data_IF_361002267225
#
_entry.id   IF_361002267225
#
_cell.length_a   1.000
_cell.length_b   1.000
_cell.length_c   1.000
_cell.angle_alpha   90.00
_cell.angle_beta   90.00
_cell.angle_gamma   90.00
#
_symmetry.space_group_name_H-M   'P 1'
#
loop_
_entity.id
_entity.type
_entity.pdbx_description
1 polymer ?
#
# COMPACT_ATOMS: atom_id res chain seq x y z
N UNK A 1 -71.51 19.19 44.59
CA UNK A 1 -70.68 19.09 45.14
C UNK A 1 -71.10 18.47 45.96
N UNK A 2 -70.28 17.42 46.61
CA UNK A 2 -69.93 16.87 48.16
C UNK A 2 -68.55 17.48 48.50
N UNK A 3 -69.00 18.06 49.26
CA UNK A 3 -67.24 18.52 49.84
C UNK A 3 -66.64 17.36 50.72
N UNK A 4 -65.94 17.02 50.32
CA UNK A 4 -64.37 16.02 51.19
C UNK A 4 -64.16 16.89 52.21
N UNK A 5 -64.06 16.73 53.26
CA UNK A 5 -63.63 17.12 54.66
C UNK A 5 -61.74 17.31 54.91
N UNK A 6 -61.31 18.68 54.51
CA UNK A 6 -59.26 18.59 55.27
C UNK A 6 -58.88 17.45 55.39
N UNK A 7 -59.62 16.21 56.15
CA UNK A 7 -59.09 15.85 57.01
C UNK A 7 -58.46 14.40 56.68
N UNK A 8 -59.31 13.92 56.01
CA UNK A 8 -58.99 13.20 54.91
C UNK A 8 -57.58 12.81 54.01
N UNK A 9 -56.93 13.97 54.10
CA UNK A 9 -55.50 14.27 52.84
C UNK A 9 -54.83 14.02 53.99
N UNK A 10 -55.12 13.32 54.89
CA UNK A 10 -53.74 13.45 56.05
C UNK A 10 -53.22 12.19 56.10
N UNK A 11 -53.32 11.19 55.48
CA UNK A 11 -52.69 10.16 55.66
C UNK A 11 -52.33 9.29 54.34
N UNK A 12 -51.46 9.82 53.55
CA UNK A 12 -50.63 9.65 52.92
C UNK A 12 -49.38 10.30 52.57
N UNK A 13 -49.43 11.16 53.52
CA UNK A 13 -47.73 11.78 53.16
C UNK A 13 -46.54 11.45 54.59
N UNK A 14 -47.13 10.61 55.37
CA UNK A 14 -46.15 10.22 56.45
C UNK A 14 -45.82 8.93 56.49
N UNK A 15 -45.49 8.24 55.24
CA UNK A 15 -45.04 6.91 55.33
C UNK A 15 -44.05 7.14 53.65
N UNK A 16 -42.61 7.47 54.06
CA UNK A 16 -41.76 8.02 53.32
C UNK A 16 -40.51 8.20 53.75
N UNK A 17 -40.82 8.31 55.16
CA UNK A 17 -39.00 8.95 55.64
C UNK A 17 -38.28 7.75 55.43
N UNK A 18 -38.50 6.94 55.37
CA UNK A 18 -37.09 5.66 54.36
C UNK A 18 -36.85 5.55 52.97
N UNK A 19 -37.76 6.42 52.51
CA UNK A 19 -36.86 7.32 51.12
C UNK A 19 -36.09 8.11 50.95
N UNK A 20 -35.80 8.65 52.14
CA UNK A 20 -34.59 10.44 52.62
C UNK A 20 -33.32 9.64 51.83
N UNK A 21 -32.74 8.45 52.20
CA UNK A 21 -31.68 7.80 52.29
C UNK A 21 -31.56 6.91 50.53
N UNK A 22 -32.70 6.92 49.87
CA UNK A 22 -33.09 6.44 48.58
C UNK A 22 -32.80 7.45 47.99
N UNK A 23 -33.24 8.95 48.30
CA UNK A 23 -32.99 9.82 47.59
C UNK A 23 -31.65 10.80 47.62
N UNK A 24 -30.76 10.64 48.82
CA UNK A 24 -29.43 11.26 49.06
C UNK A 24 -28.84 10.15 47.84
N UNK A 25 -28.90 9.06 47.87
CA UNK A 25 -27.90 8.04 47.43
C UNK A 25 -27.75 8.00 45.87
N UNK A 26 -29.20 8.24 45.54
CA UNK A 26 -29.57 9.28 44.50
C UNK A 26 -28.60 10.00 43.41
N UNK A 27 -28.88 11.45 44.61
CA UNK A 27 -28.13 12.45 44.32
C UNK A 27 -27.01 12.69 43.89
N UNK A 28 -26.30 11.58 45.45
CA UNK A 28 -25.18 11.48 45.52
C UNK A 28 -24.21 10.46 43.95
N UNK A 29 -25.31 9.90 43.63
CA UNK A 29 -24.80 8.74 42.69
C UNK A 29 -25.02 9.98 40.64
N UNK A 30 -25.90 10.51 41.15
CA UNK A 30 -26.16 12.07 40.18
C UNK A 30 -24.87 12.90 40.22
N UNK A 31 -24.47 13.38 41.10
CA UNK A 31 -23.49 14.17 41.44
C UNK A 31 -22.01 13.60 40.45
N UNK A 32 -21.91 12.23 40.94
CA UNK A 32 -20.32 11.26 41.16
C UNK A 32 -20.54 11.53 39.61
N UNK A 33 -21.83 11.40 39.05
CA UNK A 33 -21.98 11.21 37.21
C UNK A 33 -21.99 12.25 36.57
N UNK A 34 -22.02 13.50 37.27
CA UNK A 34 -22.09 14.37 36.46
C UNK A 34 -20.47 15.08 36.76
N UNK A 35 -19.98 14.68 37.92
CA UNK A 35 -18.37 15.11 38.00
C UNK A 35 -17.13 14.23 37.51
N UNK A 36 -17.86 12.86 36.79
CA UNK A 36 -17.09 12.07 35.76
C UNK A 36 -17.50 12.73 34.44
N UNK A 37 -18.74 12.90 33.83
CA UNK A 37 -18.59 13.44 33.18
C UNK A 37 -17.41 14.74 32.72
N UNK A 38 -17.65 15.68 33.71
CA UNK A 38 -17.18 17.20 33.41
C UNK A 38 -15.32 16.64 33.28
N UNK A 39 -14.97 15.31 34.57
CA UNK A 39 -13.64 14.87 34.38
C UNK A 39 -13.09 14.38 33.26
N UNK A 40 -14.12 13.59 32.15
CA UNK A 40 -14.03 13.29 31.28
C UNK A 40 -14.11 14.48 29.94
N UNK A 41 -14.67 14.98 29.92
CA UNK A 41 -14.88 16.12 29.19
C UNK A 41 -13.48 17.13 29.26
N UNK A 42 -12.50 17.30 30.51
CA UNK A 42 -11.87 18.34 30.48
C UNK A 42 -10.32 16.99 30.27
N UNK A 43 -10.47 16.22 30.15
CA UNK A 43 -9.38 15.31 29.54
C UNK A 43 -9.39 15.29 27.99
N UNK A 44 -10.30 14.78 27.75
CA UNK A 44 -10.92 14.67 26.27
C UNK A 44 -10.11 16.36 25.52
N UNK A 45 -10.88 17.41 26.34
CA UNK A 45 -10.08 18.73 26.05
C UNK A 45 -9.18 19.16 25.58
N UNK A 46 -8.11 18.47 27.19
CA UNK A 46 -6.61 18.67 27.16
C UNK A 46 -5.61 17.56 25.99
N UNK A 47 -6.78 16.72 25.88
CA UNK A 47 -5.80 16.03 24.84
C UNK A 47 -6.14 16.22 23.16
N UNK A 48 -7.16 16.70 23.03
CA UNK A 48 -7.17 17.56 21.90
C UNK A 48 -6.00 18.70 21.56
N UNK A 49 -5.97 19.82 22.76
CA UNK A 49 -5.26 20.60 22.89
C UNK A 49 -3.62 20.08 22.54
N UNK A 50 -3.43 18.57 23.26
CA UNK A 50 -1.72 18.21 23.39
C UNK A 50 -1.79 18.32 21.87
N UNK A 51 -2.87 17.09 21.10
CA UNK A 51 -2.73 17.07 19.72
C UNK A 51 -2.68 18.19 18.42
N UNK A 52 -3.60 19.14 19.01
CA UNK A 52 -3.32 20.75 18.23
C UNK A 52 -1.79 21.26 18.32
N UNK A 53 -1.65 21.21 19.55
CA UNK A 53 -0.20 21.60 19.85
C UNK A 53 1.11 20.96 19.31
N UNK A 54 1.18 19.68 19.30
CA UNK A 54 1.83 18.77 18.18
C UNK A 54 1.87 19.20 16.83
N UNK A 55 0.55 19.36 16.22
CA UNK A 55 0.49 19.28 14.96
C UNK A 55 0.72 21.00 14.36
N UNK A 56 0.95 21.91 15.00
CA UNK A 56 0.92 23.38 14.93
C UNK A 56 2.52 23.20 15.01
N UNK A 57 3.40 22.23 15.75
CA UNK A 57 4.44 22.42 15.80
C UNK A 57 5.49 21.42 14.61
N UNK A 58 4.60 20.42 14.20
CA UNK A 58 5.28 20.12 13.10
C UNK A 58 4.84 20.72 12.00
N UNK A 59 3.62 21.15 12.02
CA UNK A 59 3.64 22.64 10.52
C UNK A 59 4.50 23.45 10.30
N UNK A 60 4.96 24.25 11.50
CA UNK A 60 5.76 24.83 11.71
C UNK A 60 7.08 24.88 11.48
N UNK A 61 7.58 23.63 11.70
CA UNK A 61 8.96 22.86 11.21
C UNK A 61 9.31 22.55 10.04
N UNK A 62 8.16 21.77 9.52
CA UNK A 62 7.53 21.78 7.91
C UNK A 62 7.51 23.23 6.96
N UNK A 63 7.22 23.83 7.47
CA UNK A 63 7.04 25.35 6.83
C UNK A 63 8.59 26.39 6.97
N UNK A 64 9.48 25.98 8.14
CA UNK A 64 10.94 27.00 8.30
C UNK A 64 11.26 25.88 7.46
N UNK A 65 11.53 24.20 7.58
CA UNK A 65 12.27 23.55 6.52
C UNK A 65 11.82 24.48 4.86
N UNK A 66 10.45 24.13 4.81
CA UNK A 66 10.75 25.00 2.88
C UNK A 66 10.98 26.68 2.62
N UNK A 67 10.64 27.43 4.16
CA UNK A 67 11.41 28.90 3.85
C UNK A 67 13.51 28.56 4.25
N UNK A 68 13.48 27.67 4.36
CA UNK A 68 15.37 27.40 4.53
C UNK A 68 15.49 26.61 3.20
N UNK A 69 14.73 25.64 2.74
CA UNK A 69 15.21 25.81 1.61
C UNK A 69 14.86 26.35 0.20
N UNK A 70 13.72 27.89 0.50
CA UNK A 70 13.62 28.67 -0.08
C UNK A 70 14.96 30.04 -0.65
N UNK A 71 15.64 29.83 1.34
CA UNK A 71 16.67 31.14 1.32
C UNK A 71 18.18 30.44 0.90
N UNK A 72 18.31 28.95 1.48
CA UNK A 72 19.82 28.77 1.11
C UNK A 72 20.14 28.24 -0.06
N UNK A 73 19.48 28.41 -1.11
CA UNK A 73 20.06 27.17 -2.18
C UNK A 73 20.15 25.95 -2.22
N UNK A 74 19.92 25.36 -1.25
CA UNK A 74 20.59 24.05 -1.08
C UNK A 74 20.34 23.39 -1.60
N UNK A 75 18.94 23.24 -2.00
CA UNK A 75 18.04 22.74 -3.59
C UNK A 75 18.21 23.23 -4.80
N UNK A 76 19.73 23.52 -5.21
CA UNK A 76 19.68 24.61 -6.20
C UNK A 76 20.37 22.93 -7.03
N UNK A 77 20.81 22.07 -6.47
CA UNK A 77 21.39 21.18 -7.46
C UNK A 77 20.34 19.94 -7.86
N UNK A 78 19.80 20.54 -8.48
CA UNK A 78 19.17 19.63 -10.03
C UNK A 78 19.96 18.58 -10.59
N UNK A 79 20.08 17.51 -10.06
CA UNK A 79 20.32 16.21 -11.35
C UNK A 79 19.70 16.20 -11.63
N UNK A 80 19.26 16.67 -13.07
CA UNK A 80 18.76 16.13 -14.84
C UNK A 80 18.91 14.44 -14.36
N UNK A 81 17.57 13.98 -13.34
CA UNK A 81 17.44 12.71 -13.80
C UNK A 81 16.98 12.26 -14.56
N UNK A 82 16.58 12.71 -15.76
CA UNK A 82 15.97 12.04 -16.95
C UNK A 82 16.81 10.77 -17.34
N UNK A 83 15.64 9.51 -17.10
CA UNK A 83 15.67 8.21 -17.31
C UNK A 83 17.08 7.70 -17.60
N UNK A 84 17.96 7.73 -16.40
CA UNK A 84 18.64 6.13 -16.30
C UNK A 84 18.30 5.54 -15.69
N UNK A 85 18.20 4.04 -17.42
CA UNK A 85 17.79 3.33 -17.37
C UNK A 85 18.15 1.90 -16.39
N UNK A 86 17.48 1.59 -15.74
CA UNK A 86 17.55 0.49 -14.62
C UNK A 86 18.21 -0.60 -15.43
N UNK A 87 19.85 -0.41 -14.09
CA UNK A 87 20.49 -1.86 -14.74
C UNK A 87 20.10 -2.90 -14.17
N UNK A 88 19.82 -3.71 -15.39
CA UNK A 88 19.28 -4.96 -15.04
C UNK A 88 19.92 -6.03 -15.95
N UNK A 89 20.17 -7.05 -14.95
CA UNK A 89 20.76 -8.42 -15.31
C UNK A 89 20.40 -9.75 -14.79
N UNK A 90 19.46 -9.94 -15.41
CA UNK A 90 19.20 -11.62 -15.27
C UNK A 90 20.08 -12.79 -15.54
N UNK A 91 20.44 -13.64 -14.02
CA UNK A 91 21.27 -14.85 -14.26
C UNK A 91 20.47 -15.62 -14.81
N UNK A 92 20.66 -16.35 -16.27
CA UNK A 92 20.73 -17.30 -16.71
C UNK A 92 21.57 -18.08 -16.54
N UNK A 93 21.34 -19.83 -16.78
CA UNK A 93 22.76 -20.51 -17.22
C UNK A 93 23.18 -20.21 -18.53
N UNK A 94 24.88 -20.83 -18.25
CA UNK A 94 25.19 -20.44 -19.60
C UNK A 94 24.84 -21.51 -20.59
N UNK A 95 24.52 -22.37 -20.50
CA UNK A 95 24.22 -22.96 -21.53
C UNK A 95 22.16 -22.74 -21.71
N UNK A 96 21.59 -22.48 -22.34
CA UNK A 96 20.21 -22.10 -22.51
C UNK A 96 19.59 -23.73 -22.54
N UNK A 97 19.87 -24.40 -23.70
CA UNK A 97 19.81 -25.42 -24.41
C UNK A 97 19.08 -26.42 -22.88
N UNK A 98 19.37 -26.34 -21.97
CA UNK A 98 18.88 -27.18 -21.12
C UNK A 98 17.57 -26.96 -20.46
N UNK A 99 17.25 -25.45 -20.62
CA UNK A 99 16.39 -24.57 -19.81
C UNK A 99 14.76 -25.21 -20.19
N UNK A 100 14.09 -25.24 -19.20
CA UNK A 100 12.72 -25.98 -19.58
C UNK A 100 11.58 -25.10 -18.59
N UNK A 101 11.88 -25.12 -17.38
CA UNK A 101 11.22 -23.92 -16.76
C UNK A 101 11.24 -22.60 -16.15
N UNK A 102 10.05 -21.92 -16.42
CA UNK A 102 10.25 -20.77 -15.68
C UNK A 102 9.24 -20.97 -14.25
N UNK A 103 10.35 -20.11 -12.98
CA UNK A 103 9.80 -20.13 -11.80
C UNK A 103 9.58 -18.74 -11.36
N UNK A 104 8.25 -18.22 -11.01
CA UNK A 104 7.78 -16.73 -10.72
C UNK A 104 7.52 -17.56 -9.46
N UNK A 105 7.59 -16.71 -8.44
CA UNK A 105 7.09 -15.92 -6.60
C UNK A 105 8.06 -16.42 -5.18
N UNK A 106 9.23 -17.42 -6.12
CA UNK A 106 10.73 -17.50 -5.12
C UNK A 106 10.91 -16.39 -4.07
N UNK A 107 10.72 -14.89 -4.42
CA UNK A 107 11.24 -13.74 -3.75
C UNK A 107 10.66 -13.54 -2.83
N UNK A 108 11.22 -13.47 -1.77
CA UNK A 108 10.57 -12.81 -0.23
C UNK A 108 11.21 -11.77 0.25
N UNK A 109 10.55 -11.04 1.23
CA UNK A 109 10.61 -10.59 2.21
C UNK A 109 9.95 -11.13 3.76
N UNK A 110 11.48 -10.97 4.27
CA UNK A 110 11.11 -11.62 6.06
C UNK A 110 10.77 -9.91 6.67
N UNK A 111 9.72 -10.24 7.21
CA UNK A 111 9.66 -9.14 8.72
C UNK A 111 9.43 -9.61 9.94
N UNK A 112 10.35 -8.90 10.97
CA UNK A 112 10.22 -9.24 12.27
C UNK A 112 9.98 -8.07 13.25
N UNK A 113 9.97 -8.32 14.44
CA UNK A 113 8.85 -7.13 15.68
C UNK A 113 10.19 -5.71 15.29
N UNK A 114 11.90 -5.90 14.99
CA UNK A 114 12.23 -5.04 14.91
C UNK A 114 12.73 -4.34 13.73
N UNK A 115 12.04 -4.29 12.44
CA UNK A 115 11.91 -3.85 11.85
C UNK A 115 11.32 -2.42 11.91
N UNK A 116 11.19 -1.61 10.78
CA UNK A 116 10.95 -0.11 10.76
C UNK A 116 10.00 -0.35 9.08
N UNK A 117 8.68 0.00 9.52
CA UNK A 117 7.95 0.16 8.23
C UNK A 117 7.46 1.67 7.67
N UNK A 118 8.68 1.67 6.91
CA UNK A 118 8.23 3.13 5.70
C UNK A 118 7.10 3.25 5.21
N UNK A 119 6.06 3.83 5.40
CA UNK A 119 4.98 3.93 4.11
C UNK A 119 4.56 5.67 3.66
N UNK A 120 4.04 5.24 2.76
CA UNK A 120 3.31 6.18 2.11
C UNK A 120 1.95 6.53 2.35
N UNK A 121 1.30 7.78 2.94
CA UNK A 121 0.39 8.40 3.82
C UNK A 121 -1.46 8.07 3.04
N UNK A 122 -1.15 8.42 1.70
CA UNK A 122 -1.93 8.23 0.66
C UNK A 122 -2.32 6.23 0.61
N UNK A 123 -3.68 6.44 0.48
CA UNK A 123 -4.09 4.53 0.70
C UNK A 123 -3.57 3.45 1.79
N UNK A 124 -3.35 4.50 2.96
CA UNK A 124 -2.34 3.78 4.13
C UNK A 124 -3.31 4.06 5.44
N UNK A 125 -3.17 5.97 5.26
CA UNK A 125 -4.11 5.82 6.76
C UNK A 125 -4.77 6.85 6.47
N UNK A 126 -4.90 7.60 5.38
CA UNK A 126 -6.15 8.19 4.48
C UNK A 126 -6.17 8.12 3.34
N UNK A 127 -6.73 8.43 2.65
CA UNK A 127 -7.47 8.07 1.06
C UNK A 127 -8.16 8.97 0.54
N UNK A 128 -7.83 10.24 -0.13
CA UNK A 128 -8.10 11.25 -1.30
C UNK A 128 -9.15 11.03 -2.23
N UNK A 129 -9.04 9.22 -2.36
CA UNK A 129 -9.89 8.73 -3.44
C UNK A 129 -11.61 8.71 -2.75
N UNK A 130 -11.10 7.99 -1.74
CA UNK A 130 -11.99 7.25 -0.92
C UNK A 130 -12.94 8.21 -0.07
N UNK A 131 -12.40 9.25 -0.27
CA UNK A 131 -12.85 10.79 0.97
C UNK A 131 -12.68 10.60 1.73
N UNK A 132 -11.63 9.49 2.83
CA UNK A 132 -11.50 9.19 4.10
C UNK A 132 -10.20 10.04 4.40
N UNK A 133 -10.76 11.61 4.83
CA UNK A 133 -9.72 12.97 4.62
C UNK A 133 -9.57 13.42 6.02
N UNK A 134 -11.18 13.01 6.65
CA UNK A 134 -11.64 13.96 8.08
C UNK A 134 -10.35 13.31 9.27
N UNK A 135 -9.28 12.83 8.52
CA UNK A 135 -8.04 12.63 9.96
C UNK A 135 -6.63 12.98 9.35
N UNK A 136 -6.15 13.67 10.45
CA UNK A 136 -5.04 14.26 10.34
C UNK A 136 -4.13 13.24 10.19
N UNK A 137 -3.14 13.21 9.39
CA UNK A 137 -1.91 12.39 9.13
C UNK A 137 -1.17 12.18 10.48
N UNK A 138 -1.40 10.67 11.48
CA UNK A 138 -0.62 10.69 12.11
C UNK A 138 0.81 9.87 11.62
N UNK A 139 1.73 10.30 12.23
CA UNK A 139 3.35 9.74 11.58
C UNK A 139 3.30 8.47 12.45
N UNK A 140 2.63 8.20 13.54
CA UNK A 140 2.64 6.47 13.89
C UNK A 140 1.31 5.89 14.25
N UNK A 141 0.69 5.49 12.68
CA UNK A 141 -0.89 5.59 13.41
C UNK A 141 -1.06 4.17 13.82
N UNK A 142 -2.33 3.66 14.80
CA UNK A 142 -2.12 2.47 15.03
C UNK A 142 -2.62 1.37 14.19
N UNK A 143 -2.61 0.46 14.41
CA UNK A 143 -3.23 -0.56 13.12
C UNK A 143 -4.68 -0.78 12.81
N UNK A 144 -5.23 -0.09 13.55
CA UNK A 144 -7.00 0.14 13.64
C UNK A 144 -7.28 1.63 12.96
N UNK A 145 -6.22 2.27 12.48
CA UNK A 145 -6.60 3.18 12.00
C UNK A 145 -6.10 3.38 10.71
N UNK A 146 -5.52 2.01 10.04
CA UNK A 146 -4.94 1.97 8.41
C UNK A 146 -6.24 1.45 8.19
N UNK A 147 -6.58 1.71 6.62
CA UNK A 147 -7.34 1.65 5.78
C UNK A 147 -7.21 -0.23 5.43
N UNK A 148 -8.53 -0.86 4.66
CA UNK A 148 -8.07 -1.52 4.80
C UNK A 148 -8.52 -2.18 3.52
N UNK A 149 -7.71 -1.42 2.64
CA UNK A 149 -7.67 -1.72 1.18
C UNK A 149 -6.43 -1.19 0.62
N UNK A 150 -6.02 -1.42 -0.59
CA UNK A 150 -4.82 -1.14 -1.00
C UNK A 150 -3.28 -1.64 -0.14
N UNK A 151 -2.24 0.08 0.16
CA UNK A 151 -1.38 -0.62 0.82
C UNK A 151 -1.38 -0.87 2.12
N UNK A 152 -2.66 -0.14 2.84
CA UNK A 152 -3.22 0.07 4.15
C UNK A 152 -3.39 -1.48 4.91
N UNK A 153 -3.87 -2.03 4.14
CA UNK A 153 -4.53 -3.33 4.00
C UNK A 153 -3.24 -4.22 4.55
N UNK A 154 -2.23 -3.96 3.17
CA UNK A 154 -1.06 -5.01 3.87
C UNK A 154 -0.37 -5.09 4.60
N UNK A 155 -0.59 -3.18 4.72
CA UNK A 155 0.71 -3.19 6.37
C UNK A 155 -0.08 -3.78 7.40
N UNK A 156 -1.63 -4.18 7.57
CA UNK A 156 -2.32 -4.58 8.28
C UNK A 156 -1.81 -5.89 8.55
N UNK A 157 -2.23 -6.53 7.08
CA UNK A 157 -1.12 -8.28 7.45
C UNK A 157 -0.14 -8.43 7.88
N UNK A 158 0.81 -7.41 7.40
CA UNK A 158 2.13 -7.51 8.25
C UNK A 158 1.78 -7.31 9.65
N UNK A 159 1.53 -6.53 10.02
CA UNK A 159 0.93 -6.14 11.39
C UNK A 159 0.21 -7.16 12.75
N UNK A 160 -0.25 -7.74 11.87
CA UNK A 160 -1.00 -8.75 12.41
C UNK A 160 -0.39 -9.78 12.74
N UNK A 161 0.89 -9.90 12.01
CA UNK A 161 1.80 -10.98 12.48
C UNK A 161 2.92 -10.47 13.01
N UNK A 162 3.13 -9.65 13.00
CA UNK A 162 4.68 -9.12 13.39
C UNK A 162 3.98 -7.93 14.72
N UNK A 163 5.14 -7.43 15.51
CA UNK A 163 5.12 -6.18 16.55
C UNK A 163 6.08 -5.37 15.39
N UNK A 164 6.61 -5.47 14.19
CA UNK A 164 7.37 -4.26 13.69
C UNK A 164 6.43 -2.57 13.40
N UNK A 165 6.86 -2.09 13.36
CA UNK A 165 7.22 -0.64 13.58
C UNK A 165 6.66 0.09 12.56
N UNK A 166 5.54 0.97 13.15
CA UNK A 166 4.92 1.10 11.57
C UNK A 166 5.50 2.73 11.69
N UNK A 167 5.95 3.54 10.79
CA UNK A 167 5.86 5.32 10.45
C UNK A 167 5.61 5.88 9.43
N UNK A 168 5.05 6.66 8.97
CA UNK A 168 4.37 6.79 7.95
C UNK A 168 5.32 8.83 7.40
N UNK A 169 5.70 8.32 5.93
CA UNK A 169 6.94 8.89 5.58
C UNK A 169 5.80 10.20 5.46
N UNK A 170 5.62 11.62 5.83
CA UNK A 170 5.68 12.59 5.52
C UNK A 170 6.41 13.70 5.50
N UNK A 171 5.63 14.84 5.16
CA UNK A 171 6.55 16.31 5.29
C UNK A 171 7.43 16.30 3.78
N UNK A 172 7.66 15.49 2.80
CA UNK A 172 8.69 15.28 1.39
C UNK A 172 8.32 16.95 0.96
N UNK A 173 9.80 17.44 0.87
CA UNK A 173 9.71 19.04 0.27
C UNK A 173 10.12 17.81 -1.61
N UNK A 174 8.94 18.49 -2.36
CA UNK A 174 9.53 18.82 -3.77
C UNK A 174 9.35 19.65 -4.65
N UNK A 175 10.01 19.77 -5.67
CA UNK A 175 10.74 20.95 -6.59
C UNK A 175 10.17 20.63 -8.34
N UNK A 176 9.27 22.08 -8.51
CA UNK A 176 8.93 21.62 -9.91
C UNK A 176 9.95 22.27 -11.05
N UNK A 177 10.07 21.07 -11.86
CA UNK A 177 10.81 21.32 -13.15
C UNK A 177 10.30 21.03 -14.39
N UNK A 178 10.78 21.63 -15.69
CA UNK A 178 10.22 21.81 -16.57
C UNK A 178 8.76 20.89 -16.92
N UNK A 179 7.69 21.63 -15.68
CA UNK A 179 6.29 21.34 -15.70
C UNK A 179 6.02 20.27 -15.17
N UNK A 180 6.87 19.13 -14.63
CA UNK A 180 6.30 18.14 -13.92
C UNK A 180 7.46 18.62 -12.57
N UNK A 181 7.06 17.50 -11.48
CA UNK A 181 7.12 18.04 -10.06
C UNK A 181 8.63 16.44 -9.43
N UNK A 182 9.41 17.06 -8.56
CA UNK A 182 10.30 16.00 -8.78
C UNK A 182 10.29 15.89 -6.91
N UNK A 183 11.02 14.57 -6.34
CA UNK A 183 10.38 13.92 -4.45
C UNK A 183 12.82 13.74 -4.69
N UNK A 184 13.17 14.30 -3.62
CA UNK A 184 14.69 13.74 -3.58
C UNK A 184 14.79 12.33 -3.36
N UNK A 185 16.42 12.15 -3.74
CA UNK A 185 16.78 11.24 -2.70
C UNK A 185 17.53 11.74 -1.43
N UNK A 186 17.78 10.69 -0.57
CA UNK A 186 18.66 10.59 0.27
C UNK A 186 20.17 11.98 0.60
N UNK A 187 20.54 12.26 -0.74
CA UNK A 187 21.39 13.25 -0.66
C UNK A 187 20.56 14.87 -1.14
N UNK A 188 19.41 14.84 -1.28
CA UNK A 188 18.78 16.19 -1.42
C UNK A 188 18.77 16.29 -3.06
N UNK A 189 18.71 15.43 -3.61
CA UNK A 189 19.31 15.25 -5.28
C UNK A 189 17.50 15.16 -5.60
N UNK A 190 16.64 15.78 -6.18
CA UNK A 190 15.35 15.76 -6.77
C UNK A 190 15.61 14.99 -8.38
N UNK A 191 15.26 13.83 -8.19
CA UNK A 191 15.34 13.26 -9.39
C UNK A 191 13.69 11.84 -9.89
N UNK A 192 12.80 12.20 -8.32
CA UNK A 192 12.16 10.53 -8.51
C UNK A 192 10.55 12.21 -9.15
N UNK A 193 10.07 11.49 -10.32
CA UNK A 193 8.73 12.34 -10.20
C UNK A 193 7.67 12.04 -9.25
N UNK A 194 7.03 13.12 -8.65
CA UNK A 194 5.85 13.09 -8.31
C UNK A 194 4.72 13.54 -9.36
N UNK A 195 3.41 12.71 -9.41
CA UNK A 195 2.30 13.06 -10.32
C UNK A 195 1.73 14.53 -10.12
N UNK A 196 1.68 15.28 -10.68
CA UNK A 196 1.13 16.05 -10.45
C UNK A 196 -0.22 16.43 -10.06
N UNK A 197 -1.70 15.34 -9.85
CA UNK A 197 -2.67 15.68 -9.01
C UNK A 197 -2.08 15.67 -7.50
N UNK A 198 -1.13 14.72 -7.19
CA UNK A 198 -0.51 14.18 -5.83
C UNK A 198 0.00 15.72 -5.36
N UNK A 199 0.47 16.61 -5.63
CA UNK A 199 1.29 17.90 -4.92
C UNK A 199 -0.16 18.99 -5.09
N UNK A 200 -1.06 18.76 -5.79
CA UNK A 200 -2.66 19.59 -5.74
C UNK A 200 -3.58 18.90 -4.87
N UNK A 201 -2.76 17.86 -3.40
CA UNK A 201 -3.11 17.62 -2.42
C UNK A 201 -3.83 18.99 -1.75
N UNK A 202 -5.21 19.30 -1.03
CA UNK A 202 -5.49 20.45 -0.38
C UNK A 202 -4.19 20.61 0.86
N UNK A 203 -3.84 19.52 1.39
CA UNK A 203 -3.01 19.15 2.74
C UNK A 203 -1.36 19.69 2.05
N UNK A 204 -1.13 19.78 0.70
CA UNK A 204 0.04 20.47 -0.15
C UNK A 204 0.32 21.51 0.05
N UNK A 205 1.46 22.14 0.37
CA UNK A 205 2.48 23.35 0.86
C UNK A 205 2.80 23.86 -0.36
N UNK A 206 2.64 24.89 -1.66
CA UNK A 206 2.73 25.28 -2.98
C UNK A 206 3.23 26.50 -2.82
N UNK A 207 4.36 27.07 -2.97
CA UNK A 207 5.43 28.19 -2.64
C UNK A 207 5.99 28.16 -3.71
N UNK A 208 5.80 29.02 -5.31
CA UNK A 208 6.75 29.13 -6.31
C UNK A 208 6.50 27.68 -7.33
N UNK A 209 8.02 27.30 -6.90
CA UNK A 209 8.65 25.88 -7.64
C UNK A 209 8.93 25.24 -6.54
N UNK A 210 8.62 25.32 -5.36
CA UNK A 210 8.66 24.14 -4.11
C UNK A 210 7.19 23.65 -3.87
N UNK A 211 7.24 22.78 -3.13
CA UNK A 211 6.23 21.90 -2.76
C UNK A 211 6.27 20.98 -1.47
N UNK A 212 5.67 20.76 -0.27
CA UNK A 212 5.73 20.68 1.31
C UNK A 212 4.61 19.65 0.99
N UNK A 213 4.66 18.19 0.49
CA UNK A 213 3.84 17.05 0.53
C UNK A 213 3.24 16.10 1.97
N UNK A 214 2.28 16.52 2.32
CA UNK A 214 1.98 16.04 3.87
C UNK A 214 1.76 15.06 3.63
N UNK A 215 0.54 14.77 2.92
CA UNK A 215 -0.06 13.34 1.83
C UNK A 215 0.65 12.70 1.28
N UNK A 216 1.84 11.73 1.34
CA UNK A 216 2.74 11.27 0.36
C UNK A 216 2.25 10.28 -0.51
N UNK A 217 2.11 10.29 -2.07
CA UNK A 217 1.70 8.89 -2.80
C UNK A 217 2.79 8.40 -3.62
N UNK A 218 3.25 7.29 -3.26
CA UNK A 218 4.06 5.99 -4.31
C UNK A 218 5.57 6.44 -3.90
N UNK A 219 6.18 5.80 -4.03
CA UNK A 219 7.84 5.51 -3.51
C UNK A 219 8.46 6.18 -3.75
N UNK A 220 8.07 6.94 -4.87
CA UNK A 220 9.14 7.85 -5.49
C UNK A 220 9.04 9.87 -4.66
N UNK A 221 8.01 9.41 -4.00
CA UNK A 221 7.68 10.79 -2.77
C UNK A 221 8.28 10.16 -1.71
N UNK A 222 8.45 9.50 -1.15
CA UNK A 222 8.94 8.70 0.18
C UNK A 222 10.92 8.10 0.36
N UNK A 223 11.52 8.49 -0.75
CA UNK A 223 12.92 7.64 -0.70
C UNK A 223 13.72 8.93 0.63
N UNK A 224 13.60 10.33 0.32
CA UNK A 224 14.75 11.04 2.27
C UNK A 224 13.84 10.84 2.89
N UNK A 225 13.11 10.67 2.82
CA UNK A 225 12.24 10.23 4.18
C UNK A 225 12.61 8.57 5.08
N UNK A 226 12.30 8.12 4.25
CA UNK A 226 12.77 6.34 4.13
C UNK A 226 14.10 6.09 4.84
N UNK A 227 15.14 7.09 4.42
CA UNK A 227 16.67 6.85 4.93
C UNK A 227 16.60 7.74 6.29
N UNK A 228 16.21 8.83 6.52
CA UNK A 228 16.19 9.65 8.24
C UNK A 228 15.00 8.97 8.68
N UNK A 229 13.98 8.52 8.69
CA UNK A 229 13.33 7.07 9.56
C UNK A 229 13.88 6.07 9.50
N UNK A 230 15.36 5.55 9.19
CA UNK A 230 15.90 4.32 8.84
C UNK A 230 14.90 3.15 8.63
N UNK A 231 14.15 3.18 7.89
CA UNK A 231 13.36 2.15 7.46
C UNK A 231 14.52 1.17 6.62
N UNK A 232 13.36 -0.33 7.21
CA UNK A 232 14.00 -1.79 6.82
C UNK A 232 13.19 -2.19 5.59
N UNK A 233 11.85 -1.99 5.47
CA UNK A 233 10.83 -1.90 4.56
C UNK A 233 10.00 -0.85 4.14
N UNK A 234 9.88 -0.30 2.87
CA UNK A 234 9.00 0.32 2.73
C UNK A 234 7.90 -0.27 1.67
N UNK A 235 6.64 0.47 2.24
CA UNK A 235 5.35 -0.30 1.42
C UNK A 235 4.61 1.24 0.52
N UNK A 236 4.50 1.09 -0.52
CA UNK A 236 4.11 2.10 -1.56
C UNK A 236 3.57 1.88 -2.36
N UNK A 237 2.46 2.56 -3.42
CA UNK A 237 2.40 2.54 -4.50
C UNK A 237 3.43 2.55 -5.78
N UNK A 238 3.53 1.73 -6.80
CA UNK A 238 4.62 1.07 -7.75
C UNK A 238 4.15 1.61 -9.30
N UNK A 239 3.64 2.31 -9.16
CA UNK A 239 2.40 2.09 -10.57
C UNK A 239 2.80 3.04 -11.79
N UNK A 240 4.14 4.04 -11.26
CA UNK A 240 4.71 4.59 -12.57
C UNK A 240 6.32 4.11 -12.42
N UNK A 241 7.16 4.64 -13.89
CA UNK A 241 8.44 3.96 -14.05
C UNK A 241 9.32 4.91 -12.59
N UNK A 242 8.67 5.95 -12.95
CA UNK A 242 9.78 6.95 -11.32
C UNK A 242 9.61 6.03 -9.77
N UNK A 243 8.40 5.58 -10.14
CA UNK A 243 8.37 4.68 -8.45
C UNK A 243 8.86 3.77 -8.71
N UNK A 244 9.47 2.99 -9.49
CA UNK A 244 10.26 2.11 -9.53
C UNK A 244 11.81 2.23 -9.59
N UNK A 245 12.18 3.24 -10.31
CA UNK A 245 12.91 4.16 -9.74
C UNK A 245 13.80 4.31 -8.46
N UNK A 246 13.16 4.75 -8.00
CA UNK A 246 12.56 5.27 -6.33
C UNK A 246 13.24 3.90 -5.42
N UNK A 247 11.95 2.77 -5.97
CA UNK A 247 12.23 1.44 -5.21
C UNK A 247 13.51 0.78 -5.05
N UNK A 248 14.30 0.92 -6.75
CA UNK A 248 15.47 0.23 -7.21
C UNK A 248 16.67 1.13 -6.15
N UNK A 249 16.50 2.28 -6.25
CA UNK A 249 17.31 3.19 -5.41
C UNK A 249 17.58 2.68 -3.49
N UNK A 250 16.13 2.40 -3.59
CA UNK A 250 16.43 1.77 -2.20
C UNK A 250 16.46 0.91 -1.97
N UNK A 251 16.43 -0.08 -2.53
CA UNK A 251 16.91 -1.69 -2.66
C UNK A 251 18.56 -1.67 -3.26
N UNK A 252 19.00 -1.02 -3.76
CA UNK A 252 20.57 -0.06 -3.85
C UNK A 252 21.16 0.10 -2.07
N UNK A 253 20.25 0.74 -1.20
CA UNK A 253 20.86 1.45 -0.30
C UNK A 253 20.48 0.49 1.32
N UNK A 254 20.30 -1.58 0.30
CA UNK A 254 19.54 -2.01 1.18
C UNK A 254 18.35 -2.18 2.11
N UNK A 255 17.34 -1.37 1.73
CA UNK A 255 15.95 -1.15 1.98
C UNK A 255 15.13 -1.82 1.54
N UNK A 256 14.47 -2.54 1.94
CA UNK A 256 13.61 -3.62 1.30
C UNK A 256 12.44 -2.86 0.69
N UNK A 257 11.85 -3.45 -0.12
CA UNK A 257 10.41 -2.68 -1.15
C UNK A 257 9.73 -3.50 -1.32
N UNK A 258 7.96 -3.24 -1.07
CA UNK A 258 7.15 -3.75 -1.40
C UNK A 258 5.79 -2.81 -1.66
N UNK A 259 5.58 -3.20 -3.14
CA UNK A 259 4.68 -2.20 -3.53
C UNK A 259 3.61 -3.01 -4.18
N UNK A 260 2.36 -3.37 -3.34
CA UNK A 260 1.35 -3.89 -4.08
C UNK A 260 0.69 -3.85 -4.71
N UNK A 261 0.49 -2.12 -5.11
CA UNK A 261 -0.27 -1.54 -6.40
C UNK A 261 1.02 -1.36 -7.21
N UNK A 262 1.73 -2.44 -7.88
CA UNK A 262 2.35 -2.06 -9.03
C UNK A 262 1.94 -2.24 -10.55
N UNK A 263 2.34 -2.00 -11.41
CA UNK A 263 2.22 -1.38 -12.47
C UNK A 263 3.28 -2.28 -13.40
N UNK A 264 4.43 -1.48 -12.68
CA UNK A 264 5.76 -1.54 -13.77
C UNK A 264 6.84 -2.58 -13.11
N UNK A 265 6.10 -3.65 -12.22
CA UNK A 265 7.78 -4.70 -11.89
C UNK A 265 8.12 -5.09 -13.11
N UNK A 266 7.76 -5.13 -14.05
CA UNK A 266 8.11 -5.50 -15.63
C UNK A 266 10.32 -5.12 -15.65
N UNK A 267 9.28 -3.40 -15.83
CA UNK A 267 10.85 -2.62 -15.49
C UNK A 267 12.14 -2.86 -14.68
N UNK A 268 12.01 -3.17 -13.41
CA UNK A 268 12.84 -3.92 -12.61
C UNK A 268 13.20 -5.65 -13.02
N UNK A 269 12.72 -6.61 -13.58
CA UNK A 269 13.01 -7.81 -13.38
C UNK A 269 14.80 -7.76 -13.69
N UNK A 270 15.37 -8.71 -13.34
CA UNK A 270 16.55 -8.71 -12.87
C UNK A 270 17.48 -7.47 -12.60
N UNK A 271 16.80 -6.70 -11.53
CA UNK A 271 17.59 -5.44 -10.97
C UNK A 271 18.58 -5.64 -10.60
N UNK A 272 19.69 -4.98 -11.06
CA UNK A 272 21.08 -5.20 -10.06
C UNK A 272 21.12 -4.00 -9.15
N UNK A 273 21.14 -3.90 -8.25
CA UNK A 273 21.47 -2.66 -7.40
C UNK A 273 22.37 -2.66 -7.17
N UNK A 274 22.94 -1.61 -6.98
CA UNK A 274 24.17 -0.81 -6.87
C UNK A 274 24.72 -1.14 -4.89
N UNK A 275 25.57 -2.62 -5.16
CA UNK A 275 25.53 -2.99 -4.01
C UNK A 275 25.02 -3.37 -2.64
N UNK A 276 23.79 -3.43 -2.89
CA UNK A 276 23.07 -3.19 -1.88
C UNK A 276 22.30 -4.91 -1.99
N UNK A 277 22.07 -5.11 -0.50
CA UNK A 277 20.76 -6.19 -0.32
C UNK A 277 19.44 -6.60 -0.60
N UNK A 278 18.75 -5.19 -0.93
CA UNK A 278 17.55 -4.97 -0.96
C UNK A 278 16.71 -5.62 -1.69
N UNK A 279 15.52 -6.06 -1.32
CA UNK A 279 14.81 -7.30 -1.87
C UNK A 279 13.55 -6.57 -2.29
N UNK A 280 12.93 -6.52 -3.45
CA UNK A 280 11.62 -5.71 -4.33
C UNK A 280 10.47 -7.13 -4.11
N UNK A 281 9.78 -6.98 -4.11
CA UNK A 281 8.26 -7.45 -4.50
C UNK A 281 7.31 -6.74 -4.59
N UNK A 282 6.71 -6.68 -6.18
CA UNK A 282 5.26 -6.07 -6.47
C UNK A 282 4.29 -6.63 -5.49
N UNK A 283 3.03 -6.87 -5.74
CA UNK A 283 1.64 -7.31 -5.98
C UNK A 283 2.46 -8.74 -5.49
N UNK A 284 2.13 -9.28 -3.95
CA UNK A 284 2.63 -10.33 -3.01
C UNK A 284 1.82 -10.66 -2.36
N UNK A 285 1.55 -11.91 -1.40
CA UNK A 285 0.98 -11.89 -0.13
C UNK A 285 1.66 -11.75 0.59
N UNK A 286 0.74 -11.80 1.99
CA UNK A 286 1.44 -11.73 3.41
C UNK A 286 1.29 -12.61 4.41
N UNK A 287 1.85 -13.76 4.41
CA UNK A 287 2.13 -15.18 5.24
C UNK A 287 2.83 -14.96 6.42
N UNK A 288 2.13 -16.29 7.78
CA UNK A 288 2.93 -16.14 8.50
C UNK A 288 4.19 -17.20 8.64
N UNK A 289 5.28 -16.52 8.84
CA UNK A 289 6.61 -17.30 9.25
C UNK A 289 6.92 -17.77 10.45
N UNK A 290 7.88 -18.44 10.70
CA UNK A 290 8.53 -18.82 12.40
C UNK A 290 9.21 -17.47 12.73
N UNK A 291 9.10 -16.36 12.52
CA UNK A 291 10.12 -15.74 13.01
C UNK A 291 8.90 -14.14 12.88
N UNK A 292 8.37 -14.28 12.00
CA UNK A 292 6.89 -12.88 11.87
C UNK A 292 6.73 -12.60 10.14
N UNK A 293 6.48 -11.80 8.98
CA UNK A 293 5.39 -12.15 8.28
C UNK A 293 6.27 -12.74 6.98
N UNK A 294 6.44 -13.13 6.24
CA UNK A 294 6.92 -13.60 4.69
C UNK A 294 5.76 -12.31 3.84
N UNK A 295 6.45 -11.94 3.25
CA UNK A 295 6.02 -11.04 1.90
C UNK A 295 6.69 -12.05 0.29
N UNK A 296 5.56 -12.33 -0.61
CA UNK A 296 6.31 -13.85 -1.00
C UNK A 296 5.71 -14.65 -0.99
N UNK A 297 7.33 -15.63 -1.53
CA UNK A 297 7.73 -16.89 -1.22
C UNK A 297 6.17 -17.88 -1.56
N UNK A 298 5.46 -17.27 -2.67
CA UNK A 298 4.75 -18.55 -3.42
C UNK A 298 5.05 -19.24 -5.10
N UNK A 299 5.63 -19.81 -5.29
CA UNK A 299 6.06 -20.60 -6.09
C UNK A 299 5.35 -20.98 -6.97
N UNK A 300 5.14 -20.75 -8.31
CA UNK A 300 4.37 -21.33 -9.93
C UNK A 300 5.33 -22.05 -10.47
N UNK A 301 5.32 -22.69 -11.33
CA UNK A 301 6.61 -23.45 -11.87
C UNK A 301 5.37 -23.17 -13.59
N UNK A 302 6.02 -23.30 -14.79
CA UNK A 302 5.59 -22.73 -15.82
C UNK A 302 6.81 -23.20 -16.72
N UNK A 303 6.37 -24.42 -17.60
CA UNK A 303 7.27 -24.94 -18.43
C UNK A 303 7.08 -23.76 -19.85
N UNK A 304 8.26 -23.49 -20.48
CA UNK A 304 9.05 -22.73 -21.49
C UNK A 304 8.23 -22.38 -22.82
N UNK A 305 7.75 -23.89 -22.92
CA UNK A 305 6.58 -23.96 -24.65
C UNK A 305 5.01 -24.15 -23.63
N UNK A 306 4.68 -24.20 -22.89
CA UNK A 306 3.93 -23.57 -22.26
C UNK A 306 2.74 -22.17 -22.34
N UNK A 307 1.71 -22.62 -23.41
CA UNK A 307 0.88 -21.73 -23.56
C UNK A 307 0.48 -20.89 -22.23
N UNK A 308 0.61 -19.36 -22.08
CA UNK A 308 0.28 -17.85 -21.23
C UNK A 308 -0.88 -17.14 -21.77
N UNK A 309 -2.28 -17.65 -21.21
CA UNK A 309 -2.98 -16.50 -21.79
C UNK A 309 -2.64 -14.78 -20.61
N UNK A 310 -2.44 -14.52 -21.42
CA UNK A 310 -2.11 -12.95 -20.59
C UNK A 310 -3.04 -11.58 -21.05
N UNK A 311 -3.06 -11.27 -19.83
CA UNK A 311 -4.06 -10.05 -20.14
C UNK A 311 -3.54 -8.62 -20.70
N UNK A 312 -4.71 -7.99 -21.35
CA UNK A 312 -3.44 -6.42 -22.00
C UNK A 312 -4.78 -5.29 -22.24
N UNK A 313 -4.94 -4.16 -22.45
CA UNK A 313 -4.98 -3.14 -22.60
C UNK A 313 -4.65 -1.85 -22.79
N UNK A 314 -5.29 -0.81 -23.93
CA UNK A 314 -4.62 0.33 -24.21
C UNK A 314 -5.66 1.13 -23.69
N UNK A 315 -6.93 1.26 -22.71
CA UNK A 315 -7.90 1.87 -21.95
C UNK A 315 -6.60 2.56 -21.02
N UNK A 316 -7.44 3.96 -21.10
CA UNK A 316 -7.08 5.24 -19.49
C UNK A 316 -7.09 4.59 -18.14
N UNK A 317 -7.06 4.94 -17.01
CA UNK A 317 -7.14 5.05 -16.09
C UNK A 317 -8.55 4.78 -15.74
N UNK A 318 -9.37 3.65 -14.94
CA UNK A 318 -9.02 3.10 -14.38
C UNK A 318 -8.19 1.76 -15.03
N UNK A 319 -8.43 1.63 -16.10
CA UNK A 319 -8.48 0.14 -16.71
C UNK A 319 -7.12 0.06 -16.82
N UNK A 320 -6.26 1.29 -17.31
CA UNK A 320 -4.85 0.81 -17.83
C UNK A 320 -3.99 -0.17 -16.89
N UNK A 321 -4.53 -0.42 -15.60
CA UNK A 321 -3.82 -1.37 -14.51
C UNK A 321 -4.04 -2.85 -15.37
N UNK A 322 -4.81 -3.10 -16.10
CA UNK A 322 -4.93 -4.31 -16.75
C UNK A 322 -3.85 -4.79 -17.84
N UNK A 323 -2.79 -3.71 -18.21
CA UNK A 323 -1.78 -4.05 -19.04
C UNK A 323 -0.31 -4.51 -18.20
N UNK A 324 -0.37 -4.85 -17.05
CA UNK A 324 0.48 -4.58 -16.22
C UNK A 324 0.68 -6.74 -16.24
N UNK A 325 0.16 -7.65 -16.89
CA UNK A 325 0.73 -8.28 -17.22
C UNK A 325 1.52 -9.03 -18.72
N UNK A 326 0.83 -8.08 -18.90
CA UNK A 326 1.46 -7.71 -20.85
C UNK A 326 2.84 -7.72 -20.63
N UNK A 327 2.90 -6.01 -20.03
CA UNK A 327 4.14 -5.76 -19.62
C UNK A 327 5.06 -6.56 -18.81
N UNK A 328 5.01 -7.18 -17.91
CA UNK A 328 6.31 -8.09 -17.07
C UNK A 328 6.75 -8.80 -18.31
N UNK A 329 5.73 -10.20 -18.95
CA UNK A 329 5.87 -11.12 -19.99
C UNK A 329 6.73 -10.71 -20.94
N UNK A 330 6.79 -9.02 -21.38
CA UNK A 330 7.34 -8.89 -22.66
C UNK A 330 8.59 -8.17 -21.94
N UNK A 331 8.93 -7.72 -21.35
CA UNK A 331 9.96 -7.74 -20.28
C UNK A 331 10.87 -8.05 -20.39
N UNK A 332 10.18 -9.50 -19.93
CA UNK A 332 10.99 -10.68 -19.42
C UNK A 332 11.57 -11.39 -20.69
N UNK A 333 10.87 -11.41 -21.78
CA UNK A 333 11.36 -12.17 -23.12
C UNK A 333 12.81 -11.19 -23.43
N UNK A 334 12.39 -9.68 -23.71
CA UNK A 334 13.47 -8.86 -23.57
C UNK A 334 14.32 -9.17 -23.20
N UNK A 335 14.50 -9.19 -21.54
CA UNK A 335 15.91 -9.78 -20.90
C UNK A 335 16.70 -10.64 -21.32
N UNK A 336 15.26 -11.92 -21.07
CA UNK A 336 15.79 -13.62 -21.08
C UNK A 336 16.31 -13.73 -22.23
N UNK A 337 15.81 -13.05 -23.38
CA UNK A 337 15.98 -13.70 -25.05
C UNK A 337 15.21 -14.93 -24.75
N UNK A 338 14.02 -15.14 -24.20
CA UNK A 338 13.54 -16.34 -24.40
C UNK A 338 11.80 -16.22 -24.93
N UNK A 339 11.54 -16.27 -26.04
CA UNK A 339 10.02 -16.58 -26.16
C UNK A 339 9.18 -17.05 -25.97
N UNK A 340 8.44 -16.84 -25.44
CA UNK A 340 7.18 -17.32 -24.72
C UNK A 340 5.97 -17.77 -25.63
N UNK A 341 5.15 -18.74 -25.56
CA UNK A 341 3.62 -18.66 -26.03
C UNK A 341 2.66 -18.29 -25.69
N UNK A 342 2.99 -16.48 -25.70
CA UNK A 342 1.83 -15.17 -25.23
C UNK A 342 0.42 -15.34 -25.78
N UNK A 343 -0.45 -15.49 -25.43
CA UNK A 343 -2.00 -15.24 -26.38
C UNK A 343 -2.39 -13.87 -25.18
N UNK A 344 -2.61 -12.67 -26.18
CA UNK A 344 -2.54 -11.58 -25.52
C UNK A 344 -3.86 -11.43 -26.01
N UNK A 345 -4.97 -11.22 -24.35
CA UNK A 345 -6.38 -10.65 -24.62
C UNK A 345 -6.37 -9.36 -23.52
N UNK A 346 -7.58 -8.73 -25.19
CA UNK A 346 -7.42 -7.18 -24.96
C UNK A 346 -8.69 -7.08 -23.96
N UNK A 347 -8.92 -6.46 -22.89
CA UNK A 347 -9.75 -6.01 -22.42
C UNK A 347 -10.33 -4.38 -22.56
N UNK A 348 -11.03 -3.97 -22.46
CA UNK A 348 -11.85 -2.82 -22.69
C UNK A 348 -12.60 -2.38 -21.71
N UNK A 349 -13.49 -2.78 -20.42
CA UNK A 349 -13.84 -2.81 -19.21
C UNK A 349 -13.20 -3.27 -18.54
N UNK A 350 -13.78 -2.93 -16.81
CA UNK A 350 -13.70 -3.71 -15.68
C UNK A 350 -14.34 -4.72 -16.00
N UNK A 351 -14.05 -5.74 -15.10
CA UNK A 351 -14.65 -7.05 -14.79
C UNK A 351 -14.43 -7.96 -15.95
N UNK A 352 -13.84 -8.46 -16.61
CA UNK A 352 -13.89 -8.59 -18.26
C UNK A 352 -12.45 -9.94 -17.78
N UNK A 353 -12.51 -10.43 -16.85
CA UNK A 353 -11.83 -11.90 -16.45
C UNK A 353 -12.58 -13.15 -16.87
N UNK A 354 -14.11 -12.82 -17.01
CA UNK A 354 -14.97 -14.03 -18.09
C UNK A 354 -13.67 -14.04 -19.13
N UNK A 355 -13.63 -13.29 -19.97
CA UNK A 355 -13.06 -12.96 -21.30
C UNK A 355 -11.58 -13.89 -21.54
N UNK A 356 -10.71 -13.68 -20.34
CA UNK A 356 -9.48 -14.01 -20.29
C UNK A 356 -9.58 -15.58 -20.25
N UNK A 357 -10.59 -16.37 -19.00
CA UNK A 357 -10.44 -17.66 -18.72
C UNK A 357 -11.35 -18.46 -20.03
N UNK A 358 -12.03 -18.06 -20.52
CA UNK A 358 -12.64 -18.10 -22.04
C UNK A 358 -11.56 -18.15 -22.92
N UNK A 359 -10.92 -17.89 -23.26
CA UNK A 359 -9.83 -17.89 -24.38
C UNK A 359 -8.73 -18.93 -23.43
N UNK A 360 -8.46 -19.31 -22.34
CA UNK A 360 -7.89 -20.39 -21.78
C UNK A 360 -8.12 -21.10 -22.01
N UNK A 361 -9.60 -21.28 -21.76
CA UNK A 361 -10.60 -23.01 -21.89
C UNK A 361 -10.27 -23.12 -23.97
N UNK A 362 -10.37 -22.66 -24.32
CA UNK A 362 -10.33 -22.23 -25.85
C UNK A 362 -8.96 -22.63 -26.20
N UNK A 363 -7.85 -22.31 -26.05
CA UNK A 363 -7.08 -22.40 -25.97
C UNK A 363 -6.18 -23.97 -25.47
N UNK A 364 -6.64 -24.35 -24.58
CA UNK A 364 -6.18 -25.84 -23.48
C UNK A 364 -5.03 -24.90 -22.78
N UNK A 365 -4.56 -23.56 -22.57
CA UNK A 365 -4.09 -23.37 -21.57
C UNK A 365 -4.15 -23.25 -19.94
N UNK A 366 -2.68 -23.71 -19.30
CA UNK A 366 -2.97 -24.27 -17.96
C UNK A 366 -2.21 -22.85 -17.26
N UNK A 367 -2.06 -21.88 -17.83
CA UNK A 367 -1.61 -20.42 -16.87
C UNK A 367 -2.27 -19.23 -17.57
N UNK A 368 -3.01 -18.56 -16.74
CA UNK A 368 -3.06 -17.56 -17.00
C UNK A 368 -2.42 -15.83 -15.93
N UNK A 369 -2.36 -15.19 -16.65
CA UNK A 369 -1.33 -13.66 -16.22
C UNK A 369 -2.32 -12.86 -16.23
N UNK A 370 -2.85 -12.17 -15.03
CA UNK A 370 -4.62 -11.87 -15.02
C UNK A 370 -4.58 -10.66 -13.90
N UNK A 371 -5.29 -9.67 -13.79
CA UNK A 371 -5.24 -8.37 -12.47
C UNK A 371 -6.59 -8.99 -11.90
N UNK A 372 -7.14 -9.40 -11.29
CA UNK A 372 -8.30 -9.42 -10.10
C UNK A 372 -8.13 -8.44 -9.15
N UNK A 373 -9.43 -7.21 -9.47
CA UNK A 373 -9.83 -6.24 -8.41
C UNK A 373 -10.86 -6.46 -8.01
N UNK A 374 -11.92 -7.33 -8.84
CA UNK A 374 -13.35 -7.31 -8.69
C UNK A 374 -13.94 -8.59 -8.21
N UNK A 375 -14.93 -8.50 -7.41
CA UNK A 375 -15.48 -10.35 -7.12
C UNK A 375 -16.30 -10.92 -8.32
N UNK A 376 -16.72 -10.22 -9.48
CA UNK A 376 -16.97 -10.81 -10.65
C UNK A 376 -15.43 -11.24 -10.93
N UNK A 377 -14.22 -11.12 -11.38
CA UNK A 377 -12.99 -11.33 -11.89
C UNK A 377 -12.40 -12.78 -10.62
N UNK A 378 -12.70 -12.56 -9.55
CA UNK A 378 -12.20 -13.26 -8.37
C UNK A 378 -13.13 -14.74 -8.69
N UNK A 379 -14.62 -14.88 -9.11
CA UNK A 379 -15.30 -16.06 -9.34
C UNK A 379 -14.89 -16.56 -10.48
N UNK A 380 -14.75 -15.62 -11.65
CA UNK A 380 -14.54 -16.72 -12.87
C UNK A 380 -12.84 -17.34 -12.48
N UNK A 381 -12.26 -17.00 -12.26
CA UNK A 381 -10.68 -17.22 -11.75
C UNK A 381 -10.77 -17.88 -11.04
N UNK A 382 -11.53 -18.50 -9.80
CA UNK A 382 -11.49 -19.08 -8.79
C UNK A 382 -12.56 -20.51 -9.65
N UNK A 383 -13.57 -20.56 -10.00
CA UNK A 383 -14.19 -21.88 -10.80
C UNK A 383 -13.33 -22.46 -11.92
N UNK A 384 -12.37 -21.28 -12.44
CA UNK A 384 -11.14 -22.49 -13.20
C UNK A 384 -10.36 -22.89 -12.27
N UNK A 385 -9.50 -22.25 -11.50
CA UNK A 385 -8.80 -22.90 -10.64
C UNK A 385 -9.05 -24.12 -10.08
N UNK A 386 -10.47 -24.13 -9.73
CA UNK A 386 -11.11 -25.99 -9.23
C UNK A 386 -11.22 -26.50 -10.27
N UNK A 387 -11.72 -26.49 -11.34
CA UNK A 387 -11.00 -27.48 -12.74
C UNK A 387 -9.68 -28.31 -12.97
N UNK A 388 -8.53 -27.53 -12.51
CA UNK A 388 -7.46 -28.41 -12.33
C UNK A 388 -6.72 -27.91 -11.10
N UNK A 389 -5.91 -28.61 -10.65
CA UNK A 389 -4.92 -28.62 -10.08
C UNK A 389 -3.41 -27.45 -10.96
N UNK A 390 -3.42 -28.26 -12.05
CA UNK A 390 -2.48 -27.68 -12.96
C UNK A 390 -2.78 -26.55 -13.87
N UNK A 391 -4.29 -25.75 -13.14
CA UNK A 391 -4.44 -24.12 -13.71
C UNK A 391 -3.63 -23.65 -12.64
N UNK A 392 -3.24 -22.11 -13.47
CA UNK A 392 -2.15 -21.44 -12.35
C UNK A 392 -2.57 -20.36 -13.33
N UNK A 393 -2.63 -19.19 -11.90
CA UNK A 393 -2.61 -17.85 -11.93
C UNK A 393 -2.11 -17.18 -11.55
N UNK A 394 -1.03 -16.24 -12.33
CA UNK A 394 0.23 -15.33 -11.58
C UNK A 394 -0.97 -14.00 -12.19
N UNK A 395 -0.97 -13.13 -10.48
CA UNK A 395 -1.75 -12.10 -10.41
C UNK A 395 -0.91 -11.04 -10.66
N UNK A 396 -1.10 -9.96 -11.19
CA UNK A 396 -0.98 -8.36 -10.95
C UNK A 396 -1.82 -7.44 -10.41
N UNK A 397 -1.33 -6.65 -10.18
CA UNK A 397 -1.64 -5.21 -9.47
C UNK A 397 -3.14 -5.71 -8.75
N UNK A 398 -3.39 -7.08 -8.29
CA UNK A 398 -4.58 -7.95 -7.40
C UNK A 398 -3.83 -7.63 -6.28
N UNK A 399 -2.84 -7.95 -5.34
CA UNK A 399 -3.15 -7.66 -4.12
C UNK A 399 -3.26 -6.17 -3.32
N UNK A 400 -3.79 -5.50 -3.81
CA UNK A 400 -4.35 -4.09 -3.10
C UNK A 400 -5.40 -4.61 -2.62
N UNK A 401 -6.99 -5.20 -3.70
CA UNK A 401 -8.01 -5.75 -3.51
C UNK A 401 -8.09 -6.88 -2.61
N UNK A 402 -9.40 -7.14 -1.40
CA UNK A 402 -10.17 -8.58 -1.16
C UNK A 402 -10.30 -9.50 -2.40
N UNK A 403 -10.64 -9.59 -3.19
CA UNK A 403 -10.66 -10.59 -4.45
C UNK A 403 -10.02 -11.06 -5.11
N UNK A 404 -8.31 -10.18 -5.29
CA UNK A 404 -7.38 -10.87 -5.86
C UNK A 404 -6.46 -11.39 -4.50
N UNK A 405 -6.56 -10.95 -4.30
CA UNK A 405 -5.62 -11.62 -2.15
C UNK A 405 -6.59 -12.23 -2.17
N UNK A 406 -7.48 -12.62 -2.03
CA UNK A 406 -8.11 -14.13 -1.13
C UNK A 406 -7.92 -15.26 -2.25
N UNK A 407 -7.70 -15.14 -3.59
CA UNK A 407 -7.17 -15.94 -4.28
C UNK A 407 -6.28 -16.94 -3.99
N UNK A 408 -4.58 -15.86 -3.51
CA UNK A 408 -3.46 -16.00 -3.24
C UNK A 408 -3.50 -17.41 -1.58
N UNK A 409 -4.96 -16.64 -1.09
CA UNK A 409 -5.28 -17.41 0.30
C UNK A 409 -5.95 -18.88 0.03
N UNK A 410 -6.88 -18.52 -1.48
CA UNK A 410 -7.55 -19.80 -0.99
C UNK A 410 -6.51 -20.90 -1.80
N UNK A 411 -5.87 -20.70 -3.00
CA UNK A 411 -5.19 -21.11 -4.06
C UNK A 411 -3.76 -21.26 -3.93
N UNK A 412 -3.01 -21.55 -2.84
CA UNK A 412 -1.47 -20.57 -2.35
C UNK A 412 -0.12 -21.86 -3.19
N UNK A 413 -1.12 -23.31 -4.01
CA UNK A 413 -0.22 -23.49 -4.55
C UNK A 413 -0.44 -23.36 -6.59
N UNK A 414 -1.13 -22.91 -6.66
CA UNK A 414 -1.67 -22.41 -7.93
C UNK A 414 -1.35 -20.73 -8.37
N UNK A 415 -1.31 -20.28 -7.40
CA UNK A 415 -1.43 -18.36 -7.56
C UNK A 415 -0.07 -18.49 -7.13
N UNK A 416 0.32 -16.90 -8.02
CA UNK A 416 1.70 -16.50 -7.79
C UNK A 416 1.78 -15.19 -8.33
N UNK A 417 2.50 -13.92 -8.59
CA UNK A 417 2.82 -12.84 -8.81
C UNK A 417 3.98 -12.45 -9.53
N UNK A 418 3.82 -11.31 -10.22
CA UNK A 418 4.91 -10.78 -10.67
C UNK A 418 5.93 -10.84 -9.97
N UNK A 419 6.92 -11.55 -10.24
CA UNK A 419 8.50 -11.82 -9.53
C UNK A 419 9.69 -11.24 -10.23
N UNK A 420 10.34 -9.89 -9.60
CA UNK A 420 11.26 -9.44 -10.09
C UNK A 420 12.48 -9.97 -10.09
N UNK A 421 12.74 -11.03 -9.71
CA UNK A 421 13.74 -12.13 -10.02
C UNK A 421 12.96 -13.34 -10.19
N UNK A 422 12.87 -14.03 -11.22
CA UNK A 422 12.27 -15.23 -11.84
C UNK A 422 13.34 -16.01 -12.15
N UNK A 423 13.24 -17.23 -11.51
CA UNK A 423 14.60 -18.35 -11.97
C UNK A 423 14.13 -19.02 -13.22
N UNK A 424 15.19 -19.59 -14.10
CA UNK A 424 15.03 -20.55 -14.77
C UNK A 424 15.83 -21.94 -14.73
N UNK A 425 15.13 -22.87 -14.60
CA UNK A 425 15.86 -23.82 -14.69
C UNK A 425 15.33 -25.29 -15.93
#
# INVERSE_FOLDING_TARGET
MKTVKPEDLRIRFAENHENKQGYQCYIKRVILLILLLICVSFLVLRYVNQKHIQIQSTIQKAETELELALKTGIYSKMVKVEGEPIKRKLVLPNDKSGLRKLILGRSKILVNKNDVIGAQVDRVNRDWYGKEIDKLPSETPKKEELITYHEGARIKDILDITDAKLRMLTNTIVRKYNNAWFAPDENGIFKYEVLKDKVLYPTSTVKKNVGLLRDTHGISSIVHQAVHEKATLIVGCGDTPSKMQAAVHLAGLGINVYFPCDRYVGEIIGYVGYEGSGVLIGTAPVKKGVFGAIIGDQPVEIELDEKIVVEDTNQSYPIQYYDAPRRYFEELQKISGINFNLIIVKVSELKEGRKIISVAREEDARVVAIRVAYEEDYLVVKNWLLESDKNRAILFHSAPYEPGYRLFREFPKQTSFGDPKPIFE
#
